data_IF_727466053138
#
_entry.id   IF_727466053138
#
_cell.length_a   1.000
_cell.length_b   1.000
_cell.length_c   1.000
_cell.angle_alpha   90.00
_cell.angle_beta   90.00
_cell.angle_gamma   90.00
#
_symmetry.space_group_name_H-M   'P 1'
#
loop_
_entity.id
_entity.type
_entity.pdbx_description
1 polymer ?
#
# COMPACT_ATOMS: atom_id res chain seq x y z
N UNK A 1 7.81 21.29 25.28
CA UNK A 1 6.71 21.01 24.31
C UNK A 1 8.07 19.96 22.83
N UNK A 2 7.78 18.82 22.60
CA UNK A 2 8.20 18.12 21.98
C UNK A 2 8.10 18.59 20.23
N UNK A 3 8.57 19.07 19.68
CA UNK A 3 8.36 19.72 18.20
C UNK A 3 8.86 19.05 17.69
N UNK A 4 7.78 17.91 16.89
CA UNK A 4 8.09 16.87 15.79
C UNK A 4 8.31 18.04 14.55
N UNK A 5 9.25 17.18 14.02
CA UNK A 5 9.59 18.67 12.54
C UNK A 5 8.07 17.92 11.68
N UNK A 6 8.12 19.52 10.95
CA UNK A 6 7.07 19.26 9.96
C UNK A 6 6.78 17.95 8.96
N UNK A 7 6.71 17.60 9.20
CA UNK A 7 5.63 16.47 8.36
C UNK A 7 6.05 16.23 6.62
N UNK A 8 7.35 15.75 6.10
CA UNK A 8 7.83 15.88 4.69
C UNK A 8 7.44 14.34 4.24
N UNK A 9 6.36 14.61 3.49
CA UNK A 9 6.24 13.31 2.68
C UNK A 9 6.66 12.88 1.23
N UNK A 10 7.81 11.87 0.91
CA UNK A 10 8.53 12.07 -0.80
C UNK A 10 7.33 11.41 -1.42
N UNK A 11 7.70 9.70 -1.72
CA UNK A 11 6.73 9.02 -2.33
C UNK A 11 5.36 9.23 -1.68
N UNK A 12 4.77 9.45 -0.75
CA UNK A 12 3.27 10.06 -0.31
C UNK A 12 3.18 10.89 -0.45
N UNK A 13 3.51 12.42 -0.98
CA UNK A 13 3.43 13.77 -1.25
C UNK A 13 2.09 13.44 -1.99
N UNK A 14 1.25 14.06 -1.90
CA UNK A 14 0.02 14.34 -2.46
C UNK A 14 0.34 15.44 -3.74
N UNK A 15 -0.28 15.52 -4.83
CA UNK A 15 -0.87 16.45 -5.33
C UNK A 15 -0.72 17.61 -4.37
N UNK A 16 -1.88 18.17 -3.62
CA UNK A 16 -1.81 19.15 -2.35
C UNK A 16 -1.92 18.09 -1.06
N UNK A 17 -1.80 19.40 -0.29
CA UNK A 17 -1.58 19.24 1.15
C UNK A 17 -2.48 18.24 1.94
N UNK A 18 -3.89 17.92 1.09
CA UNK A 18 -5.28 17.42 0.99
C UNK A 18 -5.29 16.44 0.51
N UNK A 19 -4.42 15.63 -0.04
CA UNK A 19 -4.39 14.51 -0.87
C UNK A 19 -3.13 13.25 -0.66
N UNK A 20 -3.40 12.39 -0.27
CA UNK A 20 -2.46 11.21 0.23
C UNK A 20 -1.40 11.27 1.71
N UNK A 21 -0.48 11.84 1.45
CA UNK A 21 -0.17 11.92 2.41
C UNK A 21 -0.25 10.58 3.53
N UNK A 22 -0.62 11.36 4.58
CA UNK A 22 -0.82 10.60 6.50
C UNK A 22 -1.43 9.13 5.66
N UNK A 23 -2.14 8.63 5.24
CA UNK A 23 -2.86 8.02 4.58
C UNK A 23 -2.40 6.85 3.98
N UNK A 24 -1.55 7.43 2.84
CA UNK A 24 -0.63 7.10 1.63
C UNK A 24 0.43 6.36 2.85
N UNK A 25 1.06 6.55 3.97
CA UNK A 25 1.95 6.73 4.44
C UNK A 25 1.55 5.57 5.49
N UNK A 26 0.43 5.10 5.96
CA UNK A 26 -0.07 4.41 6.56
C UNK A 26 0.03 2.56 5.68
N UNK A 27 -0.86 2.96 4.41
CA UNK A 27 -1.03 2.07 3.91
C UNK A 27 0.11 1.17 3.26
N UNK A 28 1.56 1.81 3.08
CA UNK A 28 2.98 1.73 2.87
C UNK A 28 3.51 1.01 3.87
N UNK A 29 3.28 2.03 5.38
CA UNK A 29 3.91 1.08 6.45
C UNK A 29 3.47 -0.40 6.85
N UNK A 30 1.59 -0.38 6.67
CA UNK A 30 1.39 -1.55 6.67
C UNK A 30 1.12 -2.43 6.23
N UNK A 31 1.46 -2.13 4.89
CA UNK A 31 1.84 -3.36 3.65
C UNK A 31 3.47 -4.18 4.31
N UNK A 32 4.30 -3.01 4.24
CA UNK A 32 6.51 -3.08 4.94
C UNK A 32 5.99 -3.96 5.98
N UNK A 33 4.78 -4.12 7.54
CA UNK A 33 4.83 -4.39 8.59
C UNK A 33 4.16 -5.79 7.98
N UNK A 34 3.39 -6.21 7.28
CA UNK A 34 2.73 -7.79 6.62
C UNK A 34 3.90 -8.38 5.43
N UNK A 35 4.38 -7.45 4.72
CA UNK A 35 5.88 -8.21 4.42
C UNK A 35 7.18 -8.47 4.85
N UNK A 36 7.24 -8.17 5.85
CA UNK A 36 7.97 -7.95 6.84
C UNK A 36 8.26 -8.94 7.79
N UNK A 37 6.99 -9.25 8.46
CA UNK A 37 6.34 -10.78 9.46
C UNK A 37 6.56 -12.41 8.63
N UNK A 38 6.03 -11.81 6.98
CA UNK A 38 6.65 -13.08 6.36
C UNK A 38 7.99 -13.21 5.77
N UNK A 39 8.48 -12.54 5.66
CA UNK A 39 9.66 -12.41 5.75
C UNK A 39 10.47 -13.17 6.58
N UNK A 40 10.46 -12.75 8.23
CA UNK A 40 10.86 -13.26 9.28
C UNK A 40 10.28 -14.63 9.70
N UNK A 41 9.46 -14.79 9.04
CA UNK A 41 9.20 -15.88 9.39
C UNK A 41 9.48 -16.70 8.20
N UNK A 42 10.10 -16.94 7.15
CA UNK A 42 10.45 -17.32 6.27
C UNK A 42 12.24 -17.51 6.58
N UNK A 43 12.50 -17.03 7.09
CA UNK A 43 13.94 -16.98 7.75
C UNK A 43 13.98 -17.92 9.08
N UNK A 44 13.11 -18.28 9.32
CA UNK A 44 12.64 -18.82 11.24
C UNK A 44 12.95 -17.70 12.01
N UNK A 45 12.95 -16.84 12.17
CA UNK A 45 13.18 -15.37 12.89
C UNK A 45 11.95 -14.92 14.00
N UNK A 46 10.66 -15.44 13.15
CA UNK A 46 9.46 -15.44 14.12
C UNK A 46 9.64 -15.95 15.40
N UNK A 47 8.74 -15.96 16.55
CA UNK A 47 8.12 -16.50 18.01
C UNK A 47 7.70 -17.49 17.36
N UNK A 48 7.58 -18.32 17.92
CA UNK A 48 6.65 -19.64 17.43
C UNK A 48 5.16 -19.49 17.88
N UNK A 49 4.90 -18.67 18.61
CA UNK A 49 3.45 -18.14 18.96
C UNK A 49 3.16 -16.92 18.42
N UNK A 50 3.59 -16.73 17.50
CA UNK A 50 3.33 -15.84 16.75
C UNK A 50 2.27 -16.64 15.51
N UNK A 51 0.88 -16.06 15.00
CA UNK A 51 -0.13 -16.33 14.15
C UNK A 51 0.01 -15.58 13.35
N UNK A 52 -0.19 -16.13 11.72
CA UNK A 52 -0.50 -14.91 10.68
C UNK A 52 -1.05 -14.10 10.48
N UNK A 53 -2.22 -14.25 11.31
CA UNK A 53 -3.27 -13.15 11.45
C UNK A 53 -2.29 -12.14 12.54
N UNK A 54 -1.98 -11.87 13.20
CA UNK A 54 -1.29 -11.50 14.05
C UNK A 54 -1.65 -9.86 13.76
N UNK A 55 -0.23 -9.37 12.89
CA UNK A 55 0.15 -8.38 12.06
C UNK A 55 -1.08 -7.63 11.53
N UNK A 56 -2.36 -8.12 11.14
CA UNK A 56 -3.30 -7.56 10.22
C UNK A 56 -4.16 -7.41 11.52
N UNK A 57 -4.93 -8.06 12.68
CA UNK A 57 -4.87 -8.06 13.93
C UNK A 57 -4.47 -6.67 14.21
N UNK A 58 -3.92 -6.70 14.47
CA UNK A 58 -2.68 -5.74 14.94
C UNK A 58 -2.66 -4.30 14.45
N UNK A 59 -2.83 -4.10 13.03
CA UNK A 59 -3.29 -3.32 12.14
C UNK A 59 -4.60 -2.49 12.33
N UNK A 60 -5.77 -3.64 12.02
CA UNK A 60 -6.98 -3.29 12.64
C UNK A 60 -7.43 -2.66 14.39
N UNK A 61 -6.51 -2.96 15.19
CA UNK A 61 -7.23 -2.45 15.98
C UNK A 61 -6.14 -1.08 16.47
N UNK A 62 -4.96 -0.79 15.63
CA UNK A 62 -4.46 0.58 15.26
C UNK A 62 -5.71 1.55 14.91
N UNK A 63 -6.27 0.71 14.00
CA UNK A 63 -7.10 1.62 12.66
C UNK A 63 -8.18 1.94 13.99
N UNK A 64 -9.07 0.57 14.39
CA UNK A 64 -10.20 1.27 15.34
C UNK A 64 -9.91 2.39 16.35
N UNK A 65 -8.38 2.36 16.64
CA UNK A 65 -8.33 3.12 18.25
C UNK A 65 -8.11 4.82 17.37
N UNK A 66 -7.22 4.62 16.45
CA UNK A 66 -6.46 6.04 16.13
C UNK A 66 -6.96 6.66 14.60
N UNK A 67 -7.23 5.68 14.39
CA UNK A 67 -7.66 6.25 12.60
C UNK A 67 -8.54 7.52 12.74
N UNK A 68 -8.54 8.48 11.54
CA UNK A 68 -9.16 9.83 12.74
C UNK A 68 -10.38 9.84 11.77
N UNK A 69 -10.70 8.69 11.00
CA UNK A 69 -12.19 8.81 10.18
C UNK A 69 -13.07 7.58 10.57
N UNK A 70 -14.13 8.21 11.83
CA UNK A 70 -14.63 7.27 12.46
C UNK A 70 -15.64 6.26 11.38
N UNK A 71 -16.31 6.81 10.32
CA UNK A 71 -16.98 6.11 9.14
C UNK A 71 -15.77 5.14 8.59
N UNK A 72 -14.63 5.82 8.01
CA UNK A 72 -13.78 4.43 7.68
C UNK A 72 -13.17 3.33 8.51
N UNK A 73 -13.47 4.05 10.01
CA UNK A 73 -12.76 2.84 10.92
C UNK A 73 -14.33 1.45 10.99
N UNK A 74 -15.71 2.18 10.64
CA UNK A 74 -16.81 1.40 11.05
C UNK A 74 -16.45 0.62 9.54
N UNK A 75 -16.72 1.02 8.38
CA UNK A 75 -16.63 0.46 7.17
C UNK A 75 -15.69 -0.73 7.46
N UNK A 76 -14.33 -0.51 7.91
CA UNK A 76 -13.43 -1.12 7.63
C UNK A 76 -13.22 -2.79 8.66
N UNK A 77 -13.63 -2.28 9.97
CA UNK A 77 -13.68 -2.95 11.27
C UNK A 77 -15.30 -4.21 10.22
N UNK A 78 -16.32 -3.46 9.73
CA UNK A 78 -17.56 -4.75 9.55
C UNK A 78 -16.95 -5.54 8.14
N UNK A 79 -16.20 -5.04 7.33
CA UNK A 79 -15.35 -5.82 6.15
C UNK A 79 -14.43 -6.71 6.23
N UNK A 80 -13.76 -6.18 7.91
CA UNK A 80 -12.71 -7.19 8.10
C UNK A 80 -12.78 -8.20 9.53
N UNK A 81 -14.31 -8.14 9.66
CA UNK A 81 -14.88 -9.12 11.06
C UNK A 81 -14.07 -10.20 10.85
N UNK A 82 -14.13 -11.19 9.56
CA UNK A 82 -13.87 -12.48 9.39
C UNK A 82 -12.39 -12.85 9.15
N UNK A 83 -11.33 -11.77 8.89
CA UNK A 83 -10.07 -12.04 8.75
C UNK A 83 -8.88 -12.79 9.49
N UNK A 84 -9.30 -13.54 10.94
CA UNK A 84 -8.75 -13.95 10.92
C UNK A 84 -8.85 -15.69 10.56
N UNK A 85 -9.86 -15.41 10.44
CA UNK A 85 -10.99 -17.23 9.67
C UNK A 85 -10.37 -17.27 7.93
N UNK A 86 -9.67 -16.10 7.65
CA UNK A 86 -8.87 -16.20 6.05
C UNK A 86 -7.77 -16.50 6.25
N UNK A 87 -7.09 -15.75 6.92
CA UNK A 87 -5.74 -15.05 7.00
C UNK A 87 -4.98 -16.60 7.85
N UNK A 88 -4.73 -17.96 6.84
CA UNK A 88 -4.30 -19.36 7.24
C UNK A 88 -2.91 -19.42 7.00
N UNK A 89 -2.21 -18.66 6.67
CA UNK A 89 -0.31 -18.39 6.44
C UNK A 89 -0.06 -16.86 6.41
N UNK A 90 1.08 -16.52 6.55
CA UNK A 90 2.08 -15.53 6.26
C UNK A 90 1.39 -14.80 4.82
N UNK A 91 2.03 -15.54 4.17
CA UNK A 91 1.86 -14.80 2.77
C UNK A 91 0.06 -14.72 1.95
N UNK A 92 -0.74 -15.84 2.84
CA UNK A 92 -2.28 -14.99 2.83
C UNK A 92 -2.58 -14.11 3.77
N UNK A 93 -2.04 -13.51 4.64
CA UNK A 93 -2.13 -12.17 5.51
C UNK A 93 -1.69 -10.58 4.49
N UNK A 94 -0.60 -11.19 3.58
CA UNK A 94 0.18 -10.35 2.66
C UNK A 94 -0.84 -9.99 1.72
N UNK A 95 -1.57 -11.33 0.85
CA UNK A 95 -2.08 -11.45 -0.32
C UNK A 95 -3.76 -10.72 0.22
N UNK A 96 -3.95 -11.14 1.69
CA UNK A 96 -5.27 -10.33 2.30
C UNK A 96 -5.45 -9.01 2.66
N UNK A 97 -4.24 -8.51 2.55
CA UNK A 97 -4.40 -7.28 3.14
C UNK A 97 -3.88 -6.02 1.34
N UNK A 98 -3.58 -6.59 0.43
CA UNK A 98 -3.59 -6.42 -1.13
C UNK A 98 -4.56 -6.35 -1.41
N UNK A 99 -5.26 -7.49 -1.27
CA UNK A 99 -6.75 -7.50 -2.26
C UNK A 99 -7.41 -6.49 -1.44
N UNK A 100 -7.87 -6.38 -0.45
CA UNK A 100 -8.85 -5.16 0.78
C UNK A 100 -8.00 -4.16 -0.18
N UNK A 101 -6.64 -3.53 -0.13
CA UNK A 101 -6.38 -2.48 -0.84
C UNK A 101 -6.78 -2.12 -2.28
N UNK A 102 -7.01 -3.38 -3.27
CA UNK A 102 -7.14 -3.17 -4.38
C UNK A 102 -8.93 -2.94 -4.84
N UNK A 103 -9.61 -3.50 -3.55
CA UNK A 103 -10.95 -3.27 -3.95
C UNK A 103 -11.01 -1.90 -3.41
N UNK A 104 -10.49 -1.10 -2.58
CA UNK A 104 -10.60 0.01 -2.01
C UNK A 104 -10.02 0.80 -3.49
N UNK A 105 -9.27 0.76 -4.20
CA UNK A 105 -8.69 1.70 -5.66
C UNK A 105 -9.70 1.38 -6.54
N UNK A 106 -10.11 0.12 -6.63
CA UNK A 106 -11.45 0.01 -7.36
C UNK A 106 -12.62 0.89 -6.99
N UNK A 107 -12.95 0.62 -6.03
CA UNK A 107 -14.31 1.39 -5.98
C UNK A 107 -14.20 2.95 -5.62
N UNK A 108 -13.00 3.18 -5.62
CA UNK A 108 -12.51 4.74 -5.96
C UNK A 108 -12.42 5.30 -7.22
N UNK A 109 -11.96 4.76 -8.32
CA UNK A 109 -12.01 4.42 -9.51
C UNK A 109 -12.67 5.45 -10.00
N UNK A 110 -12.35 6.46 -10.98
CA UNK A 110 -13.10 7.62 -11.24
C UNK A 110 -14.11 8.57 -10.70
N UNK A 111 -14.05 8.34 -9.39
CA UNK A 111 -14.45 9.83 -8.42
C UNK A 111 -13.53 10.54 -8.61
N UNK A 112 -14.10 11.51 -9.46
CA UNK A 112 -13.02 12.99 -9.32
C UNK A 112 -12.28 13.75 -8.21
N UNK A 113 -13.86 13.75 -7.25
CA UNK A 113 -13.56 14.32 -5.74
C UNK A 113 -12.34 14.29 -5.01
N UNK A 114 -12.45 12.69 -5.35
CA UNK A 114 -11.62 11.90 -4.03
C UNK A 114 -10.43 11.73 -4.40
N UNK A 115 -10.00 11.26 -5.56
CA UNK A 115 -8.81 11.00 -6.08
C UNK A 115 -7.81 12.51 -6.84
N UNK A 116 -6.39 12.19 -6.09
CA UNK A 116 -5.49 12.67 -6.88
C UNK A 116 -5.61 12.74 -8.44
N UNK A 117 -5.70 13.37 -9.19
CA UNK A 117 -5.75 13.03 -10.89
C UNK A 117 -4.10 12.62 -11.15
N UNK A 118 -2.96 13.17 -10.73
CA UNK A 118 -2.31 12.29 -11.05
C UNK A 118 -1.57 11.61 -10.55
N UNK A 119 -2.13 10.97 -9.42
CA UNK A 119 -2.39 9.49 -8.82
C UNK A 119 -3.58 8.73 -9.52
N UNK A 120 -4.18 8.46 -10.44
CA UNK A 120 -5.62 7.64 -10.82
C UNK A 120 -5.60 6.46 -10.05
N UNK A 121 -6.57 6.27 -9.56
CA UNK A 121 -6.47 4.77 -8.48
C UNK A 121 -7.03 3.81 -9.93
N UNK A 122 -5.49 2.67 -9.61
CA UNK A 122 -5.30 1.77 -10.68
C UNK A 122 -5.77 0.32 -10.02
N UNK A 123 -5.66 -0.32 -9.92
CA UNK A 123 -5.51 -2.09 -9.36
C UNK A 123 -3.60 -1.74 -9.49
N UNK A 124 -3.48 -2.21 -8.41
CA UNK A 124 -1.61 -2.28 -7.73
C UNK A 124 -1.32 -4.29 -7.91
N UNK A 125 -0.26 -4.64 -8.47
CA UNK A 125 0.85 -3.66 -9.27
C UNK A 125 -0.13 -3.60 -10.80
N UNK A 126 0.50 -2.51 -11.71
CA UNK A 126 -0.04 -2.32 -12.83
C UNK A 126 0.40 -3.64 -13.78
N UNK A 127 0.11 -4.07 -15.12
CA UNK A 127 1.00 -4.92 -15.74
C UNK A 127 2.87 -4.33 -15.83
N UNK A 128 2.19 -2.86 -16.28
CA UNK A 128 3.73 -2.28 -16.43
C UNK A 128 4.86 -2.89 -15.20
N UNK A 129 4.12 -2.37 -13.72
CA UNK A 129 5.05 -3.09 -12.98
C UNK A 129 5.22 -3.99 -12.59
N UNK A 130 4.41 -5.25 -13.14
CA UNK A 130 4.15 -6.51 -12.69
C UNK A 130 3.90 -7.34 -14.08
N UNK A 131 4.85 -7.62 -15.10
CA UNK A 131 4.57 -8.35 -15.72
C UNK A 131 3.61 -9.82 -15.56
N UNK A 132 4.88 -10.66 -15.02
CA UNK A 132 4.12 -11.66 -14.65
C UNK A 132 2.69 -11.81 -13.21
N UNK A 133 3.09 -10.63 -12.86
CA UNK A 133 1.48 -10.94 -11.63
C UNK A 133 0.03 -10.75 -12.67
N UNK A 134 0.11 -10.74 -13.57
CA UNK A 134 -0.91 -10.40 -14.33
C UNK A 134 -1.22 -11.38 -16.00
N UNK A 135 -2.25 -12.04 -15.33
CA UNK A 135 -2.43 -13.47 -16.38
C UNK A 135 -3.05 -12.91 -17.57
N UNK A 136 -3.77 -12.07 -17.84
CA UNK A 136 -5.10 -11.76 -18.66
C UNK A 136 -5.78 -10.54 -18.59
N UNK A 137 -5.66 -10.09 -19.83
CA UNK A 137 -6.84 -8.42 -19.57
C UNK A 137 -7.89 -9.31 -20.69
N UNK A 138 -9.19 -9.79 -19.65
CA UNK A 138 -9.99 -9.92 -20.29
C UNK A 138 -10.84 -9.22 -21.40
N UNK A 139 -10.70 -9.47 -22.16
CA UNK A 139 -10.96 -8.49 -23.20
C UNK A 139 -12.51 -8.15 -23.87
N UNK A 140 -12.89 -9.49 -22.86
CA UNK A 140 -14.72 -9.37 -22.60
C UNK A 140 -14.93 -8.61 -21.19
N UNK A 141 -13.96 -8.25 -20.50
CA UNK A 141 -14.47 -7.61 -19.00
C UNK A 141 -13.26 -7.35 -18.69
N UNK A 142 -13.19 -5.85 -18.22
CA UNK A 142 -12.12 -4.79 -17.96
C UNK A 142 -11.51 -5.57 -16.28
N UNK A 143 -11.67 -6.29 -15.40
CA UNK A 143 -11.26 -7.27 -14.90
C UNK A 143 -9.53 -7.96 -15.04
N UNK A 144 -8.60 -7.46 -14.15
CA UNK A 144 -7.65 -7.92 -14.14
C UNK A 144 -6.94 -9.08 -13.36
N UNK A 145 -7.28 -10.62 -13.91
CA UNK A 145 -6.41 -11.48 -13.42
C UNK A 145 -5.32 -11.73 -12.57
N UNK A 146 -5.06 -11.59 -11.45
CA UNK A 146 -3.93 -11.71 -10.89
C UNK A 146 -3.11 -13.07 -10.70
N UNK A 147 -1.86 -13.58 -11.01
CA UNK A 147 -1.02 -14.48 -10.13
C UNK A 147 -0.86 -14.41 -8.75
N UNK A 148 -1.05 -14.73 -7.88
CA UNK A 148 -0.77 -14.88 -6.61
C UNK A 148 0.55 -14.70 -6.18
N UNK A 149 1.04 -15.72 -6.54
CA UNK A 149 2.49 -15.92 -6.21
C UNK A 149 3.13 -15.01 -6.67
N UNK A 150 3.10 -15.04 -8.28
CA UNK A 150 4.11 -13.53 -8.89
C UNK A 150 3.46 -12.35 -8.01
N UNK A 151 2.51 -12.27 -7.60
CA UNK A 151 1.86 -10.68 -6.71
C UNK A 151 1.94 -10.80 -5.43
N UNK A 152 2.89 -11.99 -4.73
CA UNK A 152 3.14 -12.13 -3.39
C UNK A 152 4.99 -11.57 -3.83
N UNK A 153 5.49 -13.01 -4.47
CA UNK A 153 6.89 -12.32 -4.87
C UNK A 153 7.27 -10.96 -4.80
N UNK A 154 6.67 -9.80 -5.93
CA UNK A 154 6.49 -8.78 -6.08
C UNK A 154 6.47 -7.82 -5.09
N UNK A 155 5.33 -8.05 -4.30
CA UNK A 155 4.86 -7.33 -3.27
C UNK A 155 6.18 -7.67 -2.33
N UNK A 156 7.11 -8.81 -1.78
CA UNK A 156 8.20 -8.73 -0.76
C UNK A 156 9.03 -7.60 -1.05
N UNK A 157 9.20 -7.87 -2.99
CA UNK A 157 10.05 -7.22 -3.18
C UNK A 157 10.26 -5.68 -3.21
N UNK A 158 8.91 -4.96 -3.42
CA UNK A 158 8.75 -3.64 -3.19
C UNK A 158 8.72 -3.18 -2.12
N UNK A 159 8.00 -4.03 -0.97
CA UNK A 159 7.60 -3.25 0.51
C UNK A 159 8.91 -3.30 1.73
N UNK A 160 9.80 -4.65 1.01
CA UNK A 160 10.99 -4.97 1.53
C UNK A 160 12.04 -3.18 2.04
N UNK A 161 12.35 -3.02 2.99
CA UNK A 161 12.78 -1.95 4.08
C UNK A 161 14.18 -1.72 3.01
N UNK A 162 15.06 -3.35 2.94
CA UNK A 162 16.76 -2.96 2.04
C UNK A 162 16.13 -2.53 0.88
N UNK A 163 14.89 -2.57 0.23
CA UNK A 163 15.13 -2.08 -1.22
C UNK A 163 14.39 -0.88 -1.19
N UNK A 164 13.49 -0.10 -0.20
CA UNK A 164 13.44 1.00 0.22
C UNK A 164 14.52 2.20 0.93
N UNK A 165 15.08 1.54 1.43
CA UNK A 165 16.36 2.17 1.92
C UNK A 165 17.37 2.09 0.24
N UNK A 166 17.92 1.81 -0.41
CA UNK A 166 18.87 1.03 -1.26
C UNK A 166 18.33 2.38 -2.30
N UNK A 167 16.43 2.21 -2.74
CA UNK A 167 16.44 3.68 -3.55
C UNK A 167 16.45 4.67 -3.33
N UNK A 168 16.28 4.77 -1.83
CA UNK A 168 16.76 6.10 -0.99
C UNK A 168 18.48 6.79 -1.45
N UNK A 169 19.01 5.93 -1.18
CA UNK A 169 20.03 5.80 -1.41
C UNK A 169 20.80 5.84 -2.95
N UNK A 170 20.13 5.43 -3.78
CA UNK A 170 20.51 5.99 -5.07
C UNK A 170 19.95 7.00 -5.45
N UNK A 171 18.90 7.04 -5.50
CA UNK A 171 18.24 8.61 -5.38
C UNK A 171 18.86 9.63 -5.13
N UNK A 172 19.40 9.91 -3.68
CA UNK A 172 20.69 10.81 -3.05
C UNK A 172 21.72 10.73 -4.03
N UNK A 173 22.06 10.13 -4.85
CA UNK A 173 23.26 10.12 -5.71
C UNK A 173 23.27 10.69 -6.78
N UNK A 174 22.21 10.30 -7.45
CA UNK A 174 21.80 10.57 -8.75
C UNK A 174 21.61 12.60 -9.21
N UNK A 175 21.17 12.69 -8.12
CA UNK A 175 21.31 14.18 -8.40
C UNK A 175 22.42 15.07 -7.78
N UNK A 176 23.27 14.00 -7.97
CA UNK A 176 25.38 14.65 -8.13
C UNK A 176 25.76 14.30 -9.73
N UNK A 177 24.44 14.07 -10.40
CA UNK A 177 25.26 13.03 -11.63
C UNK A 177 24.01 12.92 -12.61
N UNK A 178 23.95 13.94 -14.01
CA UNK A 178 22.92 13.39 -15.21
C UNK A 178 21.54 13.63 -15.05
N UNK A 179 21.30 14.88 -15.72
CA UNK A 179 19.86 15.07 -16.26
C UNK A 179 19.95 13.92 -17.56
N UNK A 180 19.18 12.92 -17.29
CA UNK A 180 18.96 12.09 -18.37
C UNK A 180 17.61 11.55 -17.46
N UNK A 181 16.62 12.23 -18.61
CA UNK A 181 15.01 11.21 -18.24
C UNK A 181 14.43 10.52 -17.77
N UNK A 182 14.17 10.86 -16.30
CA UNK A 182 12.87 9.62 -15.52
C UNK A 182 11.71 10.78 -14.91
N UNK A 183 11.10 11.58 -15.87
CA UNK A 183 9.91 12.17 -15.81
C UNK A 183 8.47 11.08 -15.93
N UNK A 184 8.95 10.61 -14.55
CA UNK A 184 7.54 10.13 -14.09
C UNK A 184 6.60 10.20 -12.63
N UNK A 185 7.69 10.90 -12.15
CA UNK A 185 7.51 11.13 -10.56
C UNK A 185 7.62 12.37 -10.17
N UNK A 186 6.71 13.68 -11.26
CA UNK A 186 6.31 15.02 -10.85
C UNK A 186 4.84 15.13 -10.73
N UNK A 187 3.65 15.83 -10.40
CA UNK A 187 2.87 16.44 -10.42
C UNK A 187 1.84 15.76 -9.41
N UNK A 188 0.69 16.59 -8.30
CA UNK A 188 0.36 17.81 -8.41
C UNK A 188 -0.81 17.91 -8.18
N UNK A 189 -0.93 18.88 -7.08
CA UNK A 189 -2.00 19.37 -5.95
C UNK A 189 -3.40 19.21 -6.52
N UNK A 190 -3.60 19.05 -4.85
CA UNK A 190 -5.08 19.02 -4.49
C UNK A 190 -6.21 18.23 -3.65
N UNK A 191 -6.79 18.73 -2.89
CA UNK A 191 -8.42 18.18 -1.80
C UNK A 191 -9.46 16.97 -1.66
N UNK A 192 -8.96 16.73 -0.81
CA UNK A 192 -10.62 16.17 0.09
C UNK A 192 -11.04 16.93 0.75
N UNK A 193 -11.56 17.68 0.69
CA UNK A 193 -13.16 18.10 1.47
C UNK A 193 -14.38 17.83 0.24
N UNK A 194 -15.15 16.93 1.25
CA UNK A 194 -16.41 16.40 0.49
C UNK A 194 -16.26 15.34 -0.10
N UNK A 195 -17.33 14.65 0.62
CA UNK A 195 -17.64 13.35 0.06
C UNK A 195 -17.15 12.05 0.58
N UNK A 196 -16.51 11.84 1.86
CA UNK A 196 -17.44 10.95 2.60
C UNK A 196 -18.48 11.29 3.85
#
# INVERSE_FOLDING_TARGET
>A
VIKLPELKFDHCHGSDISKRGYTCSLWLLFHSMTVKQAILHEQNLLPLNVKPSDMFLSIREYIRNFFLCEECVKNFLNKTSNAENQIKSFKANVLYFWRGHNKVNEHLRGEQISNDPAWPKVPFPTKQQCHSCVRQIDENNDALEYDENETYNYLKYYYDLQNIASQKYLSSKTNTAINLQYNHLLLFLSTFLFIF
#
